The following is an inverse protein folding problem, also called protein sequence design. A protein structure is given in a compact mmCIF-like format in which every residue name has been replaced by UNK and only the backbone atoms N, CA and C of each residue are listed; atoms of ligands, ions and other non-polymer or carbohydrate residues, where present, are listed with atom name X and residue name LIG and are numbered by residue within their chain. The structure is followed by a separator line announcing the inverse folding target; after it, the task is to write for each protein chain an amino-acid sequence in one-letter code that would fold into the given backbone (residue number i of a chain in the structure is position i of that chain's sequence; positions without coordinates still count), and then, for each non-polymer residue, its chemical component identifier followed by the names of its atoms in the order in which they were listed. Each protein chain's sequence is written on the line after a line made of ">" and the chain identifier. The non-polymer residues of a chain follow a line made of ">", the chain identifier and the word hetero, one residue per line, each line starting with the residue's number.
data_IF_994470681665
#
_entry.id   IF_994470681665
#
_cell.length_a   1.000
_cell.length_b   1.000
_cell.length_c   1.000
_cell.angle_alpha   90.00
_cell.angle_beta   90.00
_cell.angle_gamma   90.00
#
_symmetry.space_group_name_H-M   'P 1'
#
loop_
_entity.id
_entity.type
_entity.pdbx_description
1 polymer ?
#
# COMPACT_ATOMS: atom_id res chain seq x y z
N UNK A 1 -22.26 -27.97 -64.88
CA UNK A 1 -23.80 -29.51 -64.37
C UNK A 1 -23.07 -29.49 -63.47
N UNK A 2 -23.49 -29.72 -62.07
CA UNK A 2 -23.74 -31.11 -61.02
C UNK A 2 -23.81 -30.35 -59.71
N UNK A 3 -25.09 -30.78 -59.57
CA UNK A 3 -25.68 -29.87 -57.68
C UNK A 3 -24.98 -31.12 -56.92
N UNK A 4 -24.45 -30.67 -56.09
CA UNK A 4 -23.99 -31.84 -55.08
C UNK A 4 -25.02 -31.27 -53.64
N UNK A 5 -25.62 -31.97 -53.25
CA UNK A 5 -26.66 -32.06 -52.23
C UNK A 5 -25.70 -31.95 -50.53
N UNK A 6 -26.33 -31.16 -50.07
CA UNK A 6 -25.40 -31.20 -48.60
C UNK A 6 -26.48 -31.28 -47.43
N UNK A 7 -26.50 -32.65 -47.04
CA UNK A 7 -27.66 -33.10 -46.15
C UNK A 7 -27.61 -32.60 -45.07
N UNK A 8 -28.40 -31.93 -43.86
CA UNK A 8 -28.87 -31.36 -43.02
C UNK A 8 -28.56 -32.40 -41.76
N UNK A 9 -27.37 -32.92 -41.12
CA UNK A 9 -27.86 -33.51 -39.88
C UNK A 9 -28.40 -32.76 -38.65
N UNK A 10 -29.55 -33.18 -38.16
CA UNK A 10 -29.95 -32.03 -36.98
C UNK A 10 -29.91 -33.42 -35.87
N UNK A 11 -28.80 -32.82 -35.11
CA UNK A 11 -28.39 -34.17 -33.60
C UNK A 11 -29.34 -32.93 -32.66
N UNK A 12 -30.36 -33.63 -31.65
CA UNK A 12 -31.45 -33.26 -31.04
C UNK A 12 -30.13 -33.63 -29.62
N UNK A 13 -29.65 -32.73 -29.08
CA UNK A 13 -29.40 -32.78 -27.85
C UNK A 13 -30.40 -32.66 -26.61
N UNK A 14 -30.85 -33.74 -25.58
CA UNK A 14 -31.76 -33.74 -24.84
C UNK A 14 -31.24 -32.98 -23.37
N UNK A 15 -31.87 -31.80 -22.73
CA UNK A 15 -32.01 -31.36 -21.91
C UNK A 15 -32.12 -31.67 -20.58
N UNK A 16 -31.66 -32.73 -20.00
CA UNK A 16 -31.82 -33.11 -18.65
C UNK A 16 -32.11 -31.78 -17.65
N UNK A 17 -33.04 -31.15 -17.16
CA UNK A 17 -33.27 -30.40 -16.17
C UNK A 17 -32.74 -31.77 -14.20
N UNK A 18 -31.98 -31.07 -13.79
CA UNK A 18 -31.78 -31.63 -12.64
C UNK A 18 -32.15 -30.35 -11.77
N UNK A 19 -33.48 -30.64 -11.18
CA UNK A 19 -33.54 -29.90 -9.91
C UNK A 19 -32.81 -30.39 -8.80
N UNK A 20 -31.95 -29.46 -8.82
CA UNK A 20 -31.42 -29.44 -7.23
C UNK A 20 -32.41 -28.54 -6.14
N UNK A 21 -32.90 -29.15 -5.54
CA UNK A 21 -33.96 -28.82 -4.06
C UNK A 21 -32.68 -28.42 -2.92
N UNK A 22 -32.62 -27.05 -2.97
CA UNK A 22 -31.89 -26.77 -1.65
C UNK A 22 -32.49 -26.72 -0.50
N UNK A 23 -32.66 -27.60 0.38
CA UNK A 23 -32.94 -27.57 1.59
C UNK A 23 -31.81 -26.64 2.26
N UNK A 24 -32.67 -25.26 2.70
CA UNK A 24 -32.06 -24.39 3.48
C UNK A 24 -32.71 -25.12 5.21
N UNK A 25 -31.40 -25.02 5.32
CA UNK A 25 -31.27 -24.99 7.07
C UNK A 25 -30.94 -23.55 7.70
N UNK A 26 -32.22 -23.88 8.84
CA UNK A 26 -32.35 -22.65 9.42
C UNK A 26 -31.15 -22.27 10.82
N UNK A 27 -30.17 -21.65 10.01
CA UNK A 27 -29.13 -21.29 10.90
C UNK A 27 -29.73 -21.37 12.66
N UNK A 28 -29.12 -21.92 13.71
CA UNK A 28 -29.33 -21.23 14.98
C UNK A 28 -28.29 -20.26 15.23
N UNK A 29 -29.57 -19.40 15.67
CA UNK A 29 -28.46 -18.31 16.18
C UNK A 29 -28.62 -18.65 17.61
N UNK A 30 -26.90 -18.89 18.24
CA UNK A 30 -26.55 -18.86 19.92
C UNK A 30 -26.35 -17.47 20.34
N UNK A 31 -28.00 -17.15 21.39
CA UNK A 31 -27.65 -16.68 21.98
C UNK A 31 -26.47 -16.54 22.98
N UNK A 32 -25.51 -16.10 22.75
CA UNK A 32 -24.24 -16.23 24.27
C UNK A 32 -24.58 -14.57 25.01
N UNK A 33 -25.83 -14.44 25.91
CA UNK A 33 -26.15 -13.95 26.81
C UNK A 33 -24.65 -12.95 27.51
N UNK A 34 -24.40 -11.97 27.66
CA UNK A 34 -23.69 -11.57 28.58
C UNK A 34 -23.56 -12.47 30.45
N UNK A 35 -22.26 -12.52 30.64
CA UNK A 35 -21.31 -13.00 31.93
C UNK A 35 -20.55 -12.04 32.16
N UNK A 36 -20.99 -11.09 32.62
CA UNK A 36 -20.10 -10.12 32.91
C UNK A 36 -20.07 -10.38 34.37
N UNK A 37 -19.37 -10.61 35.24
CA UNK A 37 -18.51 -10.95 36.54
C UNK A 37 -16.86 -11.05 36.51
N UNK A 38 -15.86 -10.26 36.22
CA UNK A 38 -14.71 -10.23 36.59
C UNK A 38 -14.25 -9.13 37.73
N UNK A 39 -13.56 -9.91 38.84
CA UNK A 39 -13.18 -8.67 40.03
C UNK A 39 -12.47 -7.58 39.98
N UNK A 40 -12.81 -6.61 40.25
CA UNK A 40 -11.86 -5.27 39.68
C UNK A 40 -10.57 -5.54 41.29
N UNK A 41 -9.60 -5.72 40.39
CA UNK A 41 -8.02 -5.47 41.07
C UNK A 41 -8.28 -4.17 41.65
N UNK A 42 -7.99 -4.23 42.94
CA UNK A 42 -7.76 -3.03 43.67
C UNK A 42 -6.60 -2.99 43.62
N UNK A 43 -5.72 -2.19 43.53
CA UNK A 43 -4.44 -1.87 43.32
C UNK A 43 -4.01 -0.40 44.42
N UNK A 44 -3.22 -0.51 45.65
CA UNK A 44 -3.29 0.56 46.80
C UNK A 44 -2.34 1.57 46.05
N UNK A 45 -2.98 2.73 46.29
CA UNK A 45 -2.50 3.89 46.31
C UNK A 45 -1.08 4.22 46.83
N UNK A 46 -0.38 4.71 46.26
CA UNK A 46 1.09 5.23 46.71
C UNK A 46 0.53 6.97 46.43
N UNK A 47 0.63 7.52 48.12
CA UNK A 47 0.48 9.17 47.74
C UNK A 47 1.30 9.61 47.51
N UNK A 48 0.85 10.67 46.46
CA UNK A 48 1.88 12.12 46.40
C UNK A 48 2.43 13.13 47.67
N UNK A 49 3.29 13.43 47.88
CA UNK A 49 3.55 14.72 48.82
C UNK A 49 3.55 16.16 47.55
N UNK A 50 3.11 16.70 48.29
CA UNK A 50 2.56 18.27 47.89
C UNK A 50 3.92 18.88 48.35
N UNK A 51 4.32 19.94 47.90
CA UNK A 51 4.74 21.34 48.46
C UNK A 51 6.32 21.30 48.24
N UNK A 52 6.88 22.54 47.88
CA UNK A 52 7.22 24.18 47.78
C UNK A 52 8.42 24.50 48.48
N UNK A 53 9.57 24.23 48.25
CA UNK A 53 10.18 25.92 48.64
C UNK A 53 11.43 27.01 47.42
N UNK A 54 11.34 27.80 47.47
CA UNK A 54 12.27 28.66 47.12
C UNK A 54 13.17 28.70 47.71
N UNK A 55 14.41 28.49 46.85
CA UNK A 55 15.83 29.54 47.28
C UNK A 55 16.50 29.59 46.16
N UNK A 56 16.68 30.45 45.65
CA UNK A 56 17.31 31.69 45.23
C UNK A 56 19.30 31.44 45.39
N UNK A 57 20.21 30.95 44.66
CA UNK A 57 21.51 31.51 44.82
C UNK A 57 22.24 32.00 43.84
N UNK A 58 22.06 33.05 42.95
CA UNK A 58 23.15 33.32 41.68
C UNK A 58 24.64 32.88 42.39
N UNK A 59 25.81 32.31 41.45
CA UNK A 59 27.29 32.56 41.87
C UNK A 59 27.82 32.39 40.37
N UNK A 60 27.98 33.52 39.69
CA UNK A 60 29.17 33.58 38.63
C UNK A 60 30.04 32.78 38.94
N UNK A 61 31.00 32.20 37.80
CA UNK A 61 32.34 31.63 37.86
C UNK A 61 32.60 31.44 36.17
N UNK A 62 33.19 32.57 35.60
CA UNK A 62 33.50 32.30 34.34
C UNK A 62 35.00 31.46 34.25
N UNK A 63 34.99 30.56 33.36
CA UNK A 63 36.14 29.79 32.78
C UNK A 63 35.98 29.93 31.64
N UNK A 64 36.78 30.46 31.10
CA UNK A 64 36.67 30.51 29.42
C UNK A 64 38.09 28.88 29.49
N UNK A 65 38.03 28.18 28.76
CA UNK A 65 38.92 27.20 28.09
C UNK A 65 38.54 27.15 26.59
N UNK A 66 38.98 27.80 25.60
CA UNK A 66 39.22 27.63 24.46
C UNK A 66 40.14 25.88 23.91
N UNK A 67 39.27 25.15 22.97
CA UNK A 67 40.02 23.92 23.22
C UNK A 67 39.10 23.70 21.71
N UNK A 68 39.68 24.16 20.16
CA UNK A 68 38.97 23.56 19.57
C UNK A 68 39.70 22.01 19.17
N UNK A 69 38.19 21.24 18.77
CA UNK A 69 37.83 20.16 17.97
C UNK A 69 37.07 20.10 16.68
N UNK A 70 37.73 20.47 15.67
CA UNK A 70 37.17 20.30 14.58
C UNK A 70 36.81 18.83 14.14
N UNK A 71 36.13 18.31 14.15
CA UNK A 71 35.39 17.38 13.54
C UNK A 71 34.75 17.53 12.46
N UNK A 72 35.60 17.33 11.21
CA UNK A 72 35.02 17.51 10.23
C UNK A 72 34.65 16.06 9.72
N UNK A 73 33.40 15.57 10.10
CA UNK A 73 33.04 14.41 9.63
C UNK A 73 31.75 15.02 8.38
N UNK A 74 32.45 15.43 7.71
CA UNK A 74 31.75 15.58 6.00
C UNK A 74 31.91 14.39 5.64
N UNK A 75 30.75 13.62 5.81
CA UNK A 75 29.80 12.66 5.27
C UNK A 75 29.78 12.87 3.72
N UNK A 76 30.69 12.74 2.86
CA UNK A 76 29.96 13.18 1.40
C UNK A 76 28.94 12.01 0.95
N UNK A 77 28.16 12.69 0.29
CA UNK A 77 26.74 12.22 -0.11
C UNK A 77 27.12 11.02 -0.82
N UNK A 78 26.72 9.82 -0.52
CA UNK A 78 26.97 8.47 -1.37
C UNK A 78 26.33 8.83 -2.87
N UNK A 79 27.54 8.93 -4.02
CA UNK A 79 26.95 8.76 -5.39
C UNK A 79 25.60 8.00 -5.73
N UNK A 80 24.20 9.07 -5.71
CA UNK A 80 23.19 8.73 -6.54
C UNK A 80 23.19 7.97 -7.72
N UNK A 81 23.07 6.61 -7.92
CA UNK A 81 23.45 5.85 -8.68
C UNK A 81 23.30 6.14 -10.00
N UNK A 82 24.15 6.43 -11.34
CA UNK A 82 23.74 7.17 -12.42
C UNK A 82 22.26 6.33 -13.28
N UNK A 83 21.36 7.33 -13.87
CA UNK A 83 19.83 6.98 -14.17
C UNK A 83 19.74 5.60 -15.30
N UNK A 84 19.51 4.31 -15.14
CA UNK A 84 19.16 3.68 -15.65
C UNK A 84 18.44 3.69 -17.18
N UNK A 85 18.90 3.83 -18.25
CA UNK A 85 18.45 4.01 -19.34
C UNK A 85 17.66 2.19 -19.88
N UNK A 86 16.64 2.49 -19.98
CA UNK A 86 15.76 1.40 -20.84
C UNK A 86 15.15 1.73 -21.37
N UNK A 87 14.98 0.69 -22.80
CA UNK A 87 14.10 0.68 -23.83
C UNK A 87 12.22 0.19 -23.78
N UNK A 88 12.60 -0.73 -22.32
CA UNK A 88 10.90 -1.18 -21.71
C UNK A 88 10.86 -0.92 -20.76
N UNK A 89 9.64 -0.90 -19.82
CA UNK A 89 9.36 -1.17 -18.46
C UNK A 89 10.03 -2.15 -17.87
N UNK A 90 10.08 -3.33 -18.37
CA UNK A 90 10.33 -4.65 -18.20
C UNK A 90 11.81 -4.78 -17.77
N UNK A 91 12.40 -4.38 -18.66
CA UNK A 91 13.90 -3.68 -18.51
C UNK A 91 14.44 -3.02 -17.91
N UNK A 92 13.93 -1.97 -17.55
CA UNK A 92 13.99 -1.12 -16.27
C UNK A 92 14.08 -1.82 -15.09
N UNK A 93 12.48 -2.47 -15.24
CA UNK A 93 12.46 -3.35 -13.26
C UNK A 93 13.66 -4.60 -13.45
N UNK A 94 13.74 -4.96 -14.49
CA UNK A 94 15.13 -6.04 -13.99
C UNK A 94 16.41 -5.49 -13.92
N UNK A 95 16.52 -3.76 -14.57
CA UNK A 95 18.25 -3.98 -14.15
C UNK A 95 17.80 -2.40 -13.01
N UNK A 96 16.88 -2.41 -12.39
CA UNK A 96 16.80 -1.33 -11.04
C UNK A 96 17.27 -2.16 -9.93
N UNK A 97 18.47 -1.34 -9.06
CA UNK A 97 19.43 -2.45 -8.45
C UNK A 97 18.06 -2.83 -6.76
N UNK A 98 18.37 -3.82 -6.37
CA UNK A 98 18.07 -3.80 -4.72
C UNK A 98 18.13 -3.55 -3.78
N UNK A 99 17.73 -2.76 -3.31
CA UNK A 99 18.16 -1.86 -2.44
C UNK A 99 18.57 -3.20 -0.96
N UNK A 100 19.71 -3.06 -0.18
CA UNK A 100 20.15 -4.07 0.57
C UNK A 100 19.47 -3.80 2.43
N UNK A 101 19.07 -2.71 2.14
CA UNK A 101 17.83 -2.17 3.40
C UNK A 101 16.67 -1.13 2.57
N UNK A 102 15.64 -2.27 2.68
CA UNK A 102 14.16 -0.99 2.17
C UNK A 102 14.19 0.08 3.34
N UNK A 103 14.18 1.43 2.79
CA UNK A 103 13.33 2.19 3.41
C UNK A 103 12.00 2.16 4.36
N UNK A 104 11.63 2.77 5.65
CA UNK A 104 10.34 2.73 5.54
C UNK A 104 9.19 3.15 4.54
N UNK A 105 9.27 4.11 4.35
CA UNK A 105 8.57 4.83 3.18
C UNK A 105 8.39 4.04 1.76
N UNK A 106 9.83 3.28 1.42
CA UNK A 106 9.37 2.70 0.07
C UNK A 106 8.99 1.47 0.12
N UNK A 107 9.05 0.75 1.58
CA UNK A 107 8.56 -0.09 2.25
C UNK A 107 7.35 -0.53 2.31
N UNK A 108 6.55 0.61 2.52
CA UNK A 108 5.01 0.66 2.02
C UNK A 108 4.32 1.07 0.93
N UNK A 109 5.18 2.14 -0.14
CA UNK A 109 4.94 2.00 -1.53
C UNK A 109 4.97 0.41 -1.96
N UNK A 110 6.18 -0.07 -1.95
CA UNK A 110 5.96 -1.57 -2.51
C UNK A 110 5.22 -2.20 -1.97
N UNK A 111 4.89 -2.44 -0.68
CA UNK A 111 3.51 -3.11 -0.33
C UNK A 111 2.34 -2.86 -0.41
N UNK A 112 2.02 -1.45 -0.95
CA UNK A 112 0.60 -1.14 -1.38
C UNK A 112 0.63 -1.97 -2.83
N UNK A 113 2.10 -2.10 -3.89
CA UNK A 113 1.85 -2.42 -5.29
C UNK A 113 1.85 -3.92 -4.94
N UNK A 114 2.36 -4.59 -3.92
CA UNK A 114 2.38 -6.19 -4.10
C UNK A 114 0.53 -6.40 -3.48
N UNK A 115 0.28 -5.95 -2.75
CA UNK A 115 -1.33 -6.49 -2.10
C UNK A 115 -2.57 -5.90 -3.36
N UNK A 116 -1.99 -4.97 -4.01
CA UNK A 116 -3.13 -4.29 -4.61
C UNK A 116 -2.81 -4.67 -6.46
N UNK A 117 -1.87 -5.00 -6.56
CA UNK A 117 -1.69 -5.31 -7.90
C UNK A 117 -1.08 -5.86 -8.13
N UNK A 118 -0.05 -7.14 -7.62
CA UNK A 118 0.29 -8.35 -8.17
C UNK A 118 -0.36 -9.18 -8.90
N UNK A 119 -0.09 -9.60 -9.87
CA UNK A 119 -0.04 -10.50 -11.37
C UNK A 119 -0.52 -9.21 -12.36
N UNK A 120 -0.63 -7.96 -12.16
CA UNK A 120 -0.97 -7.47 -13.15
C UNK A 120 -0.08 -6.65 -14.38
N UNK A 121 -0.28 -6.34 -15.04
CA UNK A 121 1.17 -5.59 -16.25
C UNK A 121 2.48 -4.84 -15.31
N UNK A 122 3.33 -4.15 -15.37
CA UNK A 122 4.10 -3.82 -14.48
C UNK A 122 3.81 -2.33 -14.90
N UNK A 123 2.92 -2.05 -16.28
CA UNK A 123 2.30 -0.40 -16.01
C UNK A 123 1.31 -0.11 -15.05
N UNK A 124 0.29 -0.82 -14.95
CA UNK A 124 -0.65 -1.17 -14.36
C UNK A 124 0.18 -1.21 -13.06
N UNK A 125 0.80 -1.65 -11.88
CA UNK A 125 1.50 -1.76 -11.10
C UNK A 125 2.27 -0.67 -10.91
N UNK A 126 2.73 0.15 -11.54
CA UNK A 126 3.38 1.61 -11.71
C UNK A 126 2.65 2.36 -11.48
N UNK A 127 1.12 2.38 -12.15
CA UNK A 127 -0.15 3.36 -12.07
C UNK A 127 -0.71 3.39 -10.55
N UNK A 128 -1.00 2.11 -9.95
CA UNK A 128 -1.00 1.87 -8.31
C UNK A 128 -0.09 2.72 -7.70
N UNK A 129 1.48 2.70 -7.63
CA UNK A 129 2.17 3.25 -7.00
C UNK A 129 2.42 4.97 -7.25
N UNK A 130 2.03 5.13 -8.47
CA UNK A 130 2.00 6.55 -8.13
C UNK A 130 0.67 7.22 -7.57
N UNK A 131 -0.08 6.21 -7.69
CA UNK A 131 -1.69 6.97 -6.39
C UNK A 131 -0.89 7.33 -5.49
N UNK A 132 -0.46 6.24 -4.93
CA UNK A 132 0.31 6.96 -3.36
C UNK A 132 1.11 7.82 -3.33
N UNK A 133 1.89 7.91 -4.32
CA UNK A 133 2.75 9.09 -4.79
C UNK A 133 1.60 10.31 -4.67
N UNK A 134 0.79 10.61 -5.84
CA UNK A 134 0.04 11.85 -5.82
C UNK A 134 -0.94 12.14 -4.44
N UNK A 135 -1.19 11.10 -3.87
CA UNK A 135 -1.82 11.38 -2.86
C UNK A 135 -0.92 12.24 -1.91
N UNK A 136 0.19 11.32 -1.19
CA UNK A 136 1.52 12.08 -0.22
C UNK A 136 1.05 13.40 -0.75
N UNK A 137 1.47 14.00 -2.48
CA UNK A 137 1.71 15.53 -2.78
C UNK A 137 0.18 16.14 -2.60
N UNK A 138 -0.87 15.79 -2.85
CA UNK A 138 -1.58 16.52 -3.22
C UNK A 138 -2.64 17.45 -2.24
N UNK A 139 -1.83 17.08 -1.39
CA UNK A 139 -2.41 18.18 0.43
C UNK A 139 -3.72 17.44 0.88
N UNK A 140 -4.33 16.54 0.35
CA UNK A 140 -5.70 15.76 0.88
C UNK A 140 -5.66 14.82 1.69
N UNK A 141 -4.74 14.58 1.56
CA UNK A 141 -4.10 13.19 2.20
C UNK A 141 -2.92 12.92 2.80
N UNK A 142 -2.69 12.26 4.02
CA UNK A 142 -1.23 11.65 4.33
C UNK A 142 0.21 12.58 3.76
N UNK A 143 1.03 12.56 4.40
CA UNK A 143 2.32 13.65 3.46
C UNK A 143 3.16 12.46 3.57
N UNK A 144 2.98 11.31 4.04
CA UNK A 144 3.98 10.19 3.78
C UNK A 144 3.62 9.35 2.89
N UNK A 145 4.24 8.22 2.50
CA UNK A 145 3.75 6.81 1.79
C UNK A 145 3.38 6.17 2.60
N UNK A 146 4.32 5.80 3.54
CA UNK A 146 3.31 4.79 5.30
C UNK A 146 1.96 5.77 5.86
N UNK A 147 1.63 6.73 5.67
CA UNK A 147 0.47 7.69 6.03
C UNK A 147 -0.39 7.47 4.75
N UNK A 148 -0.55 7.24 3.75
CA UNK A 148 -1.39 7.02 2.95
C UNK A 148 -1.76 5.73 2.99
N UNK A 149 -0.73 4.78 3.10
CA UNK A 149 -1.02 3.03 2.93
C UNK A 149 -1.84 2.92 4.25
N UNK A 150 -1.46 3.36 5.19
CA UNK A 150 -2.35 2.94 6.25
C UNK A 150 -3.44 3.87 7.07
N UNK A 151 -3.71 4.70 6.13
CA UNK A 151 -4.67 5.38 6.26
C UNK A 151 -6.12 4.58 6.64
N UNK A 152 -6.82 5.00 7.70
CA UNK A 152 -7.95 4.14 7.67
C UNK A 152 -8.85 3.83 6.61
N UNK A 153 -9.48 2.62 6.17
CA UNK A 153 -9.99 2.23 4.96
C UNK A 153 -9.77 2.24 3.91
N UNK A 154 -8.61 3.07 3.52
CA UNK A 154 -8.06 2.87 2.25
C UNK A 154 -7.87 1.78 1.30
N UNK A 155 -7.05 0.88 2.00
CA UNK A 155 -6.87 -0.60 1.72
C UNK A 155 -7.50 -1.68 2.41
N UNK A 156 -7.41 -2.49 1.35
CA UNK A 156 -8.81 -3.10 2.22
C UNK A 156 -7.34 -4.69 2.79
N UNK A 157 -6.25 -4.48 2.26
CA UNK A 157 -5.09 -5.45 2.62
C UNK A 157 -4.62 -4.86 4.49
N UNK A 158 -4.98 -4.02 4.51
CA UNK A 158 -4.53 -2.99 6.03
C UNK A 158 -5.46 -3.20 7.01
N UNK A 159 -4.99 -4.22 8.23
CA UNK A 159 -5.77 -4.29 9.06
C UNK A 159 -5.26 -3.70 10.08
N UNK A 160 -6.29 -3.68 11.20
CA UNK A 160 -5.88 -2.77 12.42
C UNK A 160 -4.56 -2.28 12.04
N UNK A 161 -4.33 -1.36 11.41
CA UNK A 161 -3.31 -0.40 11.40
C UNK A 161 -1.83 -1.35 10.52
N UNK A 162 -2.26 -2.37 10.23
CA UNK A 162 -1.03 -3.49 10.28
C UNK A 162 -1.12 -3.77 8.83
N UNK A 163 0.35 -3.69 8.08
CA UNK A 163 -0.02 -4.17 6.82
C UNK A 163 0.34 -5.94 6.87
N UNK A 164 0.05 -7.18 6.34
CA UNK A 164 0.25 -8.43 6.78
C UNK A 164 1.62 -8.63 6.15
N UNK A 165 2.18 -10.09 6.80
CA UNK A 165 3.46 -10.03 6.13
C UNK A 165 3.89 -10.47 4.14
N UNK A 166 4.39 -10.33 4.30
CA UNK A 166 5.05 -10.16 2.93
C UNK A 166 5.97 -11.09 2.31
N UNK A 167 5.63 -11.92 1.92
CA UNK A 167 6.09 -12.83 1.06
C UNK A 167 7.32 -12.65 0.39
N UNK A 168 9.08 -13.10 0.55
CA UNK A 168 9.93 -12.73 -0.11
C UNK A 168 9.30 -13.43 -1.82
N UNK A 169 10.33 -12.97 -2.91
CA UNK A 169 10.13 -13.66 -4.20
C UNK A 169 9.86 -12.58 -5.52
N UNK A 170 9.94 -13.41 -6.23
CA UNK A 170 9.76 -12.50 -7.74
C UNK A 170 8.81 -11.31 -7.59
N UNK A 171 7.72 -11.49 -6.55
CA UNK A 171 6.56 -10.66 -7.03
C UNK A 171 6.87 -9.70 -6.14
N UNK A 172 7.57 -9.57 -5.02
CA UNK A 172 8.11 -8.92 -3.87
C UNK A 172 8.98 -7.60 -4.68
N UNK A 173 10.11 -8.33 -5.52
CA UNK A 173 10.88 -8.13 -6.12
C UNK A 173 10.39 -7.11 -6.54
N UNK A 174 9.50 -7.69 -7.70
CA UNK A 174 8.79 -6.14 -8.88
C UNK A 174 8.09 -5.33 -8.15
N UNK A 175 7.68 -5.81 -6.91
CA UNK A 175 6.82 -4.28 -6.37
C UNK A 175 8.19 -3.53 -5.79
N UNK A 176 9.13 -3.87 -5.27
CA UNK A 176 10.25 -2.62 -4.95
C UNK A 176 10.71 -1.94 -5.89
N UNK A 177 10.81 -2.55 -7.04
CA UNK A 177 11.77 -1.88 -8.24
C UNK A 177 10.62 -0.55 -8.77
N UNK A 178 9.39 -1.30 -8.93
CA UNK A 178 8.11 -0.56 -9.69
C UNK A 178 8.06 0.58 -8.33
N UNK A 179 8.43 0.32 -7.30
CA UNK A 179 8.27 1.49 -6.07
C UNK A 179 9.34 2.53 -6.00
N UNK A 180 10.65 2.00 -6.23
CA UNK A 180 11.39 2.73 -6.50
C UNK A 180 11.42 3.55 -8.12
N UNK A 181 11.26 2.79 -9.22
CA UNK A 181 10.94 3.64 -10.79
C UNK A 181 9.95 4.95 -10.16
N UNK A 182 8.43 4.46 -9.54
CA UNK A 182 7.61 5.15 -9.38
C UNK A 182 8.26 6.81 -8.30
N UNK A 183 9.18 6.44 -7.07
CA UNK A 183 9.66 7.61 -6.80
C UNK A 183 10.40 8.24 -7.17
N UNK A 184 11.04 7.44 -8.04
CA UNK A 184 12.84 8.29 -8.94
C UNK A 184 11.83 9.27 -10.04
N UNK A 185 11.16 8.80 -10.33
CA UNK A 185 10.11 9.59 -11.65
C UNK A 185 10.62 8.72 -13.04
N UNK A 186 11.40 7.21 -12.96
CA UNK A 186 12.23 6.69 -13.48
C UNK A 186 11.77 6.12 -15.66
N UNK A 187 10.15 6.23 -14.98
CA UNK A 187 9.61 5.93 -15.92
C UNK A 187 8.54 6.92 -16.58
N UNK A 188 7.41 6.82 -17.18
CA UNK A 188 6.36 7.50 -17.74
C UNK A 188 5.40 7.48 -16.94
N UNK A 189 4.51 8.45 -16.12
CA UNK A 189 3.07 8.09 -15.45
C UNK A 189 2.05 7.90 -16.11
N UNK A 190 1.09 6.77 -16.71
CA UNK A 190 0.35 6.27 -17.23
C UNK A 190 -1.06 6.68 -16.77
N UNK A 191 -0.68 6.94 -15.46
CA UNK A 191 -2.24 7.98 -14.38
C UNK A 191 -2.13 9.03 -14.09
N UNK A 192 -1.89 10.47 -14.84
CA UNK A 192 -1.16 11.18 -14.40
C UNK A 192 -1.80 12.17 -13.19
N UNK A 193 -1.82 12.08 -12.20
CA UNK A 193 -2.74 13.34 -11.01
C UNK A 193 -3.80 12.41 -10.82
N UNK A 194 -3.65 10.88 -10.80
CA UNK A 194 -4.62 10.15 -10.50
C UNK A 194 -4.92 9.50 -8.74
N UNK A 195 -5.89 10.27 -8.04
CA UNK A 195 -5.72 10.03 -7.03
C UNK A 195 -7.12 9.10 -6.39
N UNK A 196 -7.67 8.12 -6.98
CA UNK A 196 -8.78 7.18 -6.80
C UNK A 196 -7.83 5.95 -7.59
N UNK A 197 -8.53 4.91 -7.50
CA UNK A 197 -9.20 3.43 -8.49
C UNK A 197 -9.92 2.50 -7.80
N UNK A 198 -10.57 1.97 -8.39
CA UNK A 198 -11.07 0.74 -8.62
C UNK A 198 -11.37 -0.12 -9.48
N UNK A 199 -11.26 -1.75 -8.99
CA UNK A 199 -11.47 -2.64 -9.89
C UNK A 199 -12.75 -2.50 -10.84
N UNK A 200 -12.36 -2.82 -12.17
CA UNK A 200 -13.33 -2.40 -13.05
C UNK A 200 -14.34 -2.99 -13.27
N UNK A 201 -14.23 -4.20 -12.36
CA UNK A 201 -16.01 -5.15 -11.94
C UNK A 201 -16.53 -4.20 -11.27
N UNK A 202 -16.16 -3.08 -10.31
CA UNK A 202 -16.78 -2.41 -9.63
C UNK A 202 -17.16 -1.10 -10.18
N UNK A 203 -18.65 -0.79 -9.78
CA UNK A 203 -19.32 0.73 -9.92
C UNK A 203 -19.47 1.57 -8.52
N UNK A 204 -18.36 2.25 -8.32
CA UNK A 204 -18.87 3.12 -7.41
C UNK A 204 -19.72 4.36 -7.97
N UNK A 205 -20.68 4.83 -6.77
CA UNK A 205 -21.85 5.70 -6.81
C UNK A 205 -21.00 6.88 -6.90
N UNK A 206 -19.65 7.22 -7.23
CA UNK A 206 -18.73 8.66 -7.28
C UNK A 206 -19.04 8.73 -8.54
N UNK A 207 -18.67 10.45 -8.53
CA UNK A 207 -18.74 11.27 -10.00
C UNK A 207 -17.58 11.60 -9.95
N UNK A 208 -16.32 10.81 -10.17
CA UNK A 208 -15.09 11.58 -10.51
C UNK A 208 -14.34 11.55 -12.13
N UNK A 209 -13.44 12.41 -12.21
CA UNK A 209 -13.12 12.59 -13.54
C UNK A 209 -12.13 11.50 -13.86
N UNK A 210 -12.53 10.38 -14.99
CA UNK A 210 -12.00 9.33 -14.94
C UNK A 210 -10.84 9.67 -15.99
N UNK A 211 -9.16 9.26 -15.87
CA UNK A 211 -8.50 9.53 -16.43
C UNK A 211 -7.83 8.49 -17.44
N UNK A 212 -7.47 7.10 -16.56
CA UNK A 212 -7.31 5.59 -17.34
C UNK A 212 -8.09 4.62 -17.03
N UNK A 213 -7.79 4.12 -17.54
CA UNK A 213 -7.89 2.27 -17.32
C UNK A 213 -6.75 1.54 -17.37
N UNK A 214 -6.41 0.59 -16.94
CA UNK A 214 -4.90 0.19 -16.97
C UNK A 214 -5.41 -1.22 -16.33
N UNK A 215 -5.22 -2.30 -17.23
CA UNK A 215 -5.20 -4.23 -16.46
C UNK A 215 -7.17 -3.86 -16.00
N UNK A 216 -7.11 -4.50 -14.97
CA UNK A 216 -8.06 -4.91 -13.89
C UNK A 216 -8.64 -3.37 -12.90
N UNK A 217 -7.79 -2.18 -13.40
CA UNK A 217 -8.08 -0.62 -12.39
C UNK A 217 -8.69 0.22 -13.21
N UNK A 218 -9.20 1.53 -12.79
CA UNK A 218 -9.92 2.35 -13.63
C UNK A 218 -9.40 3.43 -12.56
N UNK A 219 -8.99 4.35 -13.01
CA UNK A 219 -8.08 5.37 -12.28
C UNK A 219 -8.48 7.11 -12.86
N UNK A 220 -9.04 7.66 -11.57
CA UNK A 220 -9.44 8.95 -11.59
C UNK A 220 -8.75 9.77 -10.64
N UNK A 221 -9.27 11.42 -11.24
CA UNK A 221 -8.58 12.29 -10.37
C UNK A 221 -9.62 12.84 -9.54
#
# INVERSE_FOLDING_TARGET
>A
MSRILNVASVAAVGMTAATMLLLAEPGFASDLAADANLPAIILPGVDAPAADETADLSTEAELTVEDSIKSDDESAPEPKPAPVTADSLAELVAATPKPAEIDPELRCLAGAVYFESRGESLPGQLAVAHVVINRAQSGRFPKSLCGVVHQKSQFSFVRGGRMPAIRNGAQWNNAVAIAQIARDGSWKNHAPGALFFHARYVSPGWRKTRIAQIDNHIFYR
#
